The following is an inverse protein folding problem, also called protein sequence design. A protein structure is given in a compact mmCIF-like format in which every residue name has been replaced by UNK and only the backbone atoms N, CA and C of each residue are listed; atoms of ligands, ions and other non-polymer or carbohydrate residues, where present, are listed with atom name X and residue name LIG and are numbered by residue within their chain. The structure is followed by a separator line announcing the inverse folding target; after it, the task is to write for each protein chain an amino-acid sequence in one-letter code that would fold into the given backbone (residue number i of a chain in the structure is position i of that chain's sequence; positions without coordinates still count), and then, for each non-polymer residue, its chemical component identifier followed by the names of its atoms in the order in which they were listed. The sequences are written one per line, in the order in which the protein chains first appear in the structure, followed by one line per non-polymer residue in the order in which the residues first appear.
data_IF_850863159937
#
_entry.id   IF_850863159937
#
_cell.length_a   1.000
_cell.length_b   1.000
_cell.length_c   1.000
_cell.angle_alpha   90.00
_cell.angle_beta   90.00
_cell.angle_gamma   90.00
#
_symmetry.space_group_name_H-M   'P 1'
#
loop_
_entity.id
_entity.type
_entity.pdbx_description
1 polymer ?
#
# COMPACT_ATOMS: atom_id res chain seq x y z
N UNK A 1 -42.13 -20.82 21.25
CA UNK A 1 -41.47 -21.96 20.96
C UNK A 1 -40.65 -20.93 19.32
N UNK A 2 -40.80 -20.02 18.72
CA UNK A 2 -40.36 -19.18 17.86
C UNK A 2 -39.47 -18.43 18.66
N UNK A 3 -39.21 -17.59 19.32
CA UNK A 3 -38.61 -16.73 20.27
C UNK A 3 -36.98 -16.98 19.97
N UNK A 4 -36.61 -18.84 20.74
CA UNK A 4 -35.53 -19.18 20.65
C UNK A 4 -34.92 -19.46 19.35
N UNK A 5 -35.42 -19.72 18.26
CA UNK A 5 -34.76 -20.15 16.38
C UNK A 5 -34.44 -18.76 16.65
N UNK A 6 -34.69 -17.50 16.50
CA UNK A 6 -34.76 -16.08 15.99
C UNK A 6 -33.17 -15.61 16.95
N UNK A 7 -32.70 -16.16 18.05
CA UNK A 7 -32.00 -16.04 19.02
C UNK A 7 -30.38 -16.79 17.57
N UNK A 8 -30.52 -18.02 18.17
CA UNK A 8 -29.71 -18.69 17.15
C UNK A 8 -29.05 -18.34 15.60
N UNK A 9 -30.41 -17.88 15.03
CA UNK A 9 -30.11 -17.61 13.45
C UNK A 9 -29.23 -16.28 13.84
N UNK A 10 -29.42 -15.27 14.66
CA UNK A 10 -28.73 -14.05 15.06
C UNK A 10 -27.63 -14.38 15.16
N UNK A 11 -27.05 -15.38 16.54
CA UNK A 11 -25.55 -15.70 16.85
C UNK A 11 -25.14 -16.44 15.89
N UNK A 12 -25.49 -17.19 14.81
CA UNK A 12 -24.56 -17.45 13.42
C UNK A 12 -24.39 -16.31 12.58
N UNK A 13 -25.18 -15.42 12.19
CA UNK A 13 -24.92 -14.65 11.54
C UNK A 13 -23.46 -13.90 12.21
N UNK A 14 -24.05 -13.36 13.74
CA UNK A 14 -22.71 -12.63 14.02
C UNK A 14 -21.42 -13.27 13.83
N UNK A 15 -21.47 -14.35 14.10
CA UNK A 15 -20.52 -15.50 14.48
C UNK A 15 -19.77 -15.67 12.89
N UNK A 16 -20.49 -15.77 11.76
CA UNK A 16 -19.99 -15.55 10.54
C UNK A 16 -19.24 -14.60 9.83
N UNK A 17 -19.84 -13.14 10.53
CA UNK A 17 -19.56 -12.23 10.18
C UNK A 17 -18.26 -11.21 10.79
N UNK A 18 -17.99 -11.98 12.59
CA UNK A 18 -16.69 -11.72 12.73
C UNK A 18 -15.59 -12.74 12.40
N UNK A 19 -16.30 -13.65 11.58
CA UNK A 19 -14.86 -14.40 11.06
C UNK A 19 -14.47 -14.28 9.67
N UNK A 20 -15.80 -13.42 9.33
CA UNK A 20 -15.31 -12.93 7.69
C UNK A 20 -14.41 -11.68 7.92
N UNK A 21 -14.63 -10.62 9.17
CA UNK A 21 -13.70 -9.73 9.71
C UNK A 21 -12.40 -10.57 10.01
N UNK A 22 -12.18 -11.33 10.65
CA UNK A 22 -10.80 -11.60 10.90
C UNK A 22 -10.37 -12.09 9.82
N UNK A 23 -10.73 -12.90 8.36
CA UNK A 23 -10.00 -13.58 7.63
C UNK A 23 -10.12 -11.82 6.57
N UNK A 24 -10.93 -11.07 6.60
CA UNK A 24 -10.50 -9.44 5.60
C UNK A 24 -9.50 -9.08 6.35
N UNK A 25 -9.46 -8.73 7.60
CA UNK A 25 -8.57 -8.12 7.71
C UNK A 25 -6.72 -8.52 8.54
N UNK A 26 -7.00 -10.04 8.01
CA UNK A 26 -5.60 -10.46 8.23
C UNK A 26 -4.61 -10.59 7.42
N UNK A 27 -3.21 -10.03 8.15
CA UNK A 27 -2.25 -9.51 7.65
C UNK A 27 -2.05 -10.50 6.56
N UNK A 28 -1.05 -9.27 5.29
CA UNK A 28 -0.20 -10.47 4.15
C UNK A 28 1.01 -9.29 4.21
N UNK A 29 1.70 -10.26 3.11
CA UNK A 29 2.88 -9.25 2.74
C UNK A 29 2.47 -8.94 0.96
N UNK A 30 3.32 -8.10 0.17
CA UNK A 30 3.37 -8.02 -1.08
C UNK A 30 3.17 -9.07 -2.12
N UNK A 31 4.37 -10.09 -1.46
CA UNK A 31 4.26 -11.38 -2.39
C UNK A 31 3.60 -12.18 -1.78
N UNK A 32 2.43 -12.53 -0.59
CA UNK A 32 1.18 -13.02 -0.45
C UNK A 32 0.42 -12.61 -0.97
N UNK A 33 0.13 -11.54 -1.46
CA UNK A 33 -0.99 -11.02 -2.46
C UNK A 33 -0.96 -10.63 -3.91
N UNK A 34 0.41 -10.33 -4.19
CA UNK A 34 1.21 -10.29 -5.41
C UNK A 34 2.01 -11.25 -5.92
N UNK A 35 1.99 -12.99 -6.12
CA UNK A 35 3.36 -13.88 -6.48
C UNK A 35 3.77 -13.48 -7.02
N UNK A 36 3.37 -13.18 -8.23
CA UNK A 36 4.08 -12.63 -9.29
C UNK A 36 4.65 -10.91 -9.25
N UNK A 37 4.87 -10.47 -8.32
CA UNK A 37 5.80 -9.19 -7.68
C UNK A 37 7.25 -9.80 -7.26
N UNK A 38 8.45 -10.23 -8.59
CA UNK A 38 9.34 -10.39 -7.82
C UNK A 38 10.38 -9.14 -8.00
N UNK A 39 10.40 -8.35 -6.76
CA UNK A 39 11.28 -7.47 -6.69
C UNK A 39 12.77 -7.61 -7.23
N UNK A 40 13.41 -8.60 -7.20
CA UNK A 40 14.25 -8.59 -8.42
C UNK A 40 14.66 -8.45 -9.65
N UNK A 41 13.42 -8.18 -9.92
CA UNK A 41 13.34 -7.76 -11.53
C UNK A 41 12.80 -6.39 -11.72
N UNK A 42 12.76 -5.82 -10.30
CA UNK A 42 11.93 -4.14 -10.64
C UNK A 42 13.37 -3.16 -11.04
N UNK A 43 12.89 -2.45 -11.93
CA UNK A 43 14.18 -2.00 -12.01
C UNK A 43 14.56 -0.67 -11.76
N UNK A 44 13.29 0.22 -11.50
CA UNK A 44 13.36 1.69 -10.86
C UNK A 44 12.68 1.34 -9.93
N UNK A 45 12.42 3.04 -9.20
CA UNK A 45 11.56 3.15 -8.81
C UNK A 45 10.88 4.61 -8.96
N UNK A 46 9.71 5.04 -9.33
CA UNK A 46 9.57 6.48 -9.75
C UNK A 46 8.58 6.91 -8.58
N UNK A 47 8.46 8.52 -9.00
CA UNK A 47 7.17 8.77 -7.89
C UNK A 47 7.56 10.73 -8.04
N UNK A 48 6.88 10.63 -6.87
CA UNK A 48 6.44 11.97 -6.37
C UNK A 48 6.26 12.56 -4.96
N UNK A 49 6.76 13.27 -4.47
CA UNK A 49 6.47 13.56 -3.31
C UNK A 49 6.06 15.36 -2.44
N UNK A 50 5.25 15.50 -2.22
CA UNK A 50 4.87 16.64 -1.63
C UNK A 50 4.32 17.11 -0.08
N UNK A 51 4.75 18.19 0.41
CA UNK A 51 4.53 18.47 2.37
C UNK A 51 4.21 19.49 2.16
N UNK A 52 2.47 19.88 2.47
CA UNK A 52 1.99 20.69 3.11
C UNK A 52 2.29 22.14 4.01
N UNK A 53 2.46 23.23 3.25
CA UNK A 53 1.09 23.66 2.28
C UNK A 53 1.72 23.66 1.36
N UNK A 54 3.29 23.38 1.42
CA UNK A 54 3.95 23.31 -0.62
C UNK A 54 2.88 22.23 -1.25
N UNK A 55 2.32 23.05 -2.41
CA UNK A 55 1.31 21.72 -3.40
C UNK A 55 2.45 21.22 -4.50
N UNK A 56 3.57 21.49 -4.95
CA UNK A 56 4.51 21.40 -5.71
C UNK A 56 4.88 20.18 -5.07
N UNK A 57 4.41 18.98 -6.52
CA UNK A 57 5.35 17.42 -6.58
C UNK A 57 6.46 17.49 -7.14
N UNK A 58 7.63 16.96 -6.31
CA UNK A 58 8.64 17.04 -6.62
C UNK A 58 9.12 15.62 -7.18
N UNK A 59 9.80 15.26 -8.29
CA UNK A 59 9.68 14.06 -8.99
C UNK A 59 10.86 13.08 -8.12
N UNK A 60 10.73 11.82 -7.97
CA UNK A 60 11.73 11.19 -6.99
C UNK A 60 11.76 9.78 -8.12
N UNK A 61 12.76 9.70 -8.75
CA UNK A 61 13.96 8.72 -9.73
C UNK A 61 14.88 7.76 -8.98
N UNK A 62 14.67 6.58 -8.34
CA UNK A 62 15.22 5.80 -7.51
C UNK A 62 16.25 4.97 -8.23
N UNK A 63 17.18 4.58 -8.98
CA UNK A 63 17.41 3.65 -9.68
C UNK A 63 17.66 2.38 -9.04
N UNK A 64 17.77 0.88 -9.60
CA UNK A 64 18.64 -0.14 -8.86
C UNK A 64 19.75 -0.52 -8.69
N UNK A 65 19.99 -0.88 -7.80
CA UNK A 65 21.51 -0.69 -7.35
C UNK A 65 22.01 0.80 -6.29
N UNK A 66 21.13 2.17 -6.25
CA UNK A 66 21.39 2.68 -4.76
C UNK A 66 20.91 2.10 -3.61
N UNK A 67 21.23 2.62 -2.35
CA UNK A 67 20.90 2.64 -0.87
C UNK A 67 19.86 2.45 -0.69
N UNK A 68 19.28 3.60 -0.96
CA UNK A 68 17.59 3.86 -1.68
C UNK A 68 16.93 2.93 -1.98
N UNK A 69 16.84 2.74 -3.41
CA UNK A 69 16.49 0.95 -3.67
C UNK A 69 16.26 0.02 -3.20
N UNK A 70 17.64 -0.24 -2.77
CA UNK A 70 17.80 -1.78 -2.18
C UNK A 70 16.80 -1.59 -0.50
N UNK A 71 17.20 -0.52 0.13
CA UNK A 71 16.25 -0.71 1.33
C UNK A 71 14.67 -0.21 1.78
N UNK A 72 14.63 0.36 0.05
CA UNK A 72 12.92 0.52 -0.09
C UNK A 72 12.00 -0.84 -0.43
N UNK A 73 12.96 -1.33 -1.45
CA UNK A 73 12.37 -2.73 -1.90
C UNK A 73 12.40 -3.58 -0.47
N UNK A 74 13.24 -3.46 0.05
CA UNK A 74 13.42 -4.78 1.06
C UNK A 74 12.17 -3.97 2.46
N UNK A 75 11.91 -2.59 2.84
CA UNK A 75 11.04 -2.16 3.16
C UNK A 75 9.55 -2.89 2.84
N UNK A 76 9.58 -2.66 1.48
CA UNK A 76 8.10 -3.45 0.59
C UNK A 76 7.92 -5.05 0.95
N UNK A 77 8.71 -5.49 0.98
CA UNK A 77 8.92 -7.06 0.61
C UNK A 77 8.60 -7.59 2.50
N UNK A 78 8.92 -6.85 3.51
CA UNK A 78 8.71 -6.90 5.08
C UNK A 78 8.11 -6.69 5.56
N UNK A 79 7.37 -5.91 4.95
CA UNK A 79 6.17 -5.24 5.28
C UNK A 79 4.66 -5.96 5.45
N UNK A 80 4.14 -6.42 6.78
CA UNK A 80 2.69 -6.86 6.50
C UNK A 80 1.78 -5.47 6.68
N UNK A 81 0.76 -6.11 6.05
CA UNK A 81 -0.20 -4.52 5.74
C UNK A 81 -1.68 -5.49 5.95
N UNK A 82 -2.52 -4.48 6.49
CA UNK A 82 -3.54 -5.47 6.42
C UNK A 82 -4.88 -4.41 5.65
N UNK A 83 -6.05 -4.97 4.91
CA UNK A 83 -7.23 -4.13 4.29
C UNK A 83 -8.36 -4.02 5.34
N UNK A 84 -8.33 -2.23 5.19
CA UNK A 84 -9.34 -2.13 5.82
C UNK A 84 -10.95 -2.40 6.28
N UNK A 85 -11.36 -2.33 7.20
CA UNK A 85 -12.80 -3.04 7.07
C UNK A 85 -13.86 -1.66 6.30
N UNK A 86 -13.06 -0.72 6.46
CA UNK A 86 -14.12 0.44 5.77
C UNK A 86 -13.77 0.46 4.49
N UNK A 87 -13.16 -0.21 4.12
CA UNK A 87 -13.66 -0.70 2.43
C UNK A 87 -14.80 -1.99 1.90
N UNK A 88 -15.35 -2.00 3.17
CA UNK A 88 -16.61 -2.81 2.91
C UNK A 88 -17.79 -1.32 3.05
N UNK A 89 -17.61 -0.50 3.47
CA UNK A 89 -18.62 0.69 3.72
C UNK A 89 -18.47 1.76 2.03
N UNK A 90 -19.83 1.69 1.65
CA UNK A 90 -19.97 3.13 0.56
C UNK A 90 -19.33 4.49 0.92
N UNK A 91 -17.87 4.28 0.41
CA UNK A 91 -17.26 5.06 0.24
C UNK A 91 -17.75 6.98 0.50
N UNK A 92 -18.49 7.72 1.18
CA UNK A 92 -18.49 8.38 1.40
C UNK A 92 -17.58 9.13 1.16
N UNK A 93 -17.54 10.41 0.42
CA UNK A 93 -15.89 11.46 0.24
C UNK A 93 -15.47 11.85 1.62
N UNK A 94 -14.59 11.55 2.26
CA UNK A 94 -13.80 11.74 3.47
C UNK A 94 -13.22 12.86 2.88
N UNK A 95 -13.65 13.91 2.94
CA UNK A 95 -12.60 15.55 2.95
C UNK A 95 -11.52 15.19 4.23
N UNK A 96 -10.43 14.88 3.78
CA UNK A 96 -8.95 15.20 4.76
C UNK A 96 -8.65 16.12 4.56
N UNK A 97 -8.40 17.02 5.79
CA UNK A 97 -8.40 18.48 5.80
C UNK A 97 -7.10 18.42 6.32
N UNK A 98 -6.10 18.68 5.18
CA UNK A 98 -4.78 18.94 5.06
C UNK A 98 -3.94 19.46 6.42
N UNK A 99 -3.23 19.26 6.91
CA UNK A 99 -2.50 20.12 8.55
C UNK A 99 -0.80 20.36 7.83
N UNK A 100 -0.73 21.27 8.46
CA UNK A 100 0.96 21.82 8.19
C UNK A 100 1.57 20.49 8.58
N UNK A 101 2.60 20.28 7.93
CA UNK A 101 3.39 19.08 7.59
C UNK A 101 3.16 17.33 7.24
N UNK A 102 1.55 17.61 7.14
CA UNK A 102 0.86 16.41 6.31
C UNK A 102 2.24 16.12 4.80
N UNK A 103 2.25 15.19 4.51
CA UNK A 103 3.00 14.78 3.72
C UNK A 103 2.28 13.93 2.53
N UNK A 104 2.15 13.77 1.53
CA UNK A 104 1.65 12.53 0.35
C UNK A 104 3.17 12.23 -0.23
N UNK A 105 3.05 11.25 -1.01
CA UNK A 105 3.79 10.26 -2.29
C UNK A 105 3.01 9.24 -2.80
N UNK A 106 3.51 9.31 -4.05
CA UNK A 106 3.43 8.20 -4.87
C UNK A 106 4.51 7.63 -5.24
N UNK A 107 4.52 6.35 -5.33
CA UNK A 107 5.34 5.40 -6.12
C UNK A 107 5.40 4.37 -7.24
N UNK A 108 5.67 4.44 -7.75
CA UNK A 108 5.72 3.74 -9.06
C UNK A 108 6.75 2.58 -9.07
N UNK A 109 6.75 1.27 -8.81
CA UNK A 109 8.18 0.26 -9.24
C UNK A 109 7.28 -0.78 -10.58
N UNK A 110 8.48 0.19 -11.40
CA UNK A 110 8.89 -0.35 -12.48
C UNK A 110 9.68 -1.99 -12.68
N UNK A 111 8.98 -3.05 -13.17
CA UNK A 111 9.66 -3.81 -13.32
C UNK A 111 9.82 -4.41 -14.97
N UNK A 112 11.10 -5.03 -15.41
CA UNK A 112 11.69 -5.58 -16.65
C UNK A 112 10.76 -6.61 -16.32
N UNK A 113 10.45 -7.48 -16.12
CA UNK A 113 9.40 -8.93 -16.25
C UNK A 113 8.76 -9.12 -15.18
N UNK A 114 7.49 -9.67 -15.78
CA UNK A 114 7.07 -10.10 -14.50
C UNK A 114 5.94 -11.13 -15.19
N UNK A 115 5.81 -12.62 -14.65
CA UNK A 115 5.18 -13.20 -14.89
C UNK A 115 3.77 -13.34 -14.45
N UNK A 116 2.77 -12.98 -15.33
CA UNK A 116 1.33 -12.86 -14.50
C UNK A 116 0.67 -14.04 -14.53
N UNK A 117 -0.19 -14.57 -13.64
CA UNK A 117 -1.15 -15.80 -13.10
C UNK A 117 -1.69 -16.21 -14.32
N UNK A 118 -2.17 -15.36 -15.26
CA UNK A 118 -2.47 -16.16 -16.61
C UNK A 118 -1.94 -16.25 -17.71
N UNK A 119 -0.15 -16.02 -17.63
CA UNK A 119 0.91 -16.98 -18.34
C UNK A 119 1.56 -15.82 -18.95
N UNK A 120 0.47 -14.69 -19.20
CA UNK A 120 1.32 -13.62 -20.21
C UNK A 120 2.53 -13.28 -18.89
N UNK A 121 3.70 -12.38 -19.93
CA UNK A 121 4.92 -11.82 -19.53
C UNK A 121 4.18 -9.76 -19.85
N UNK A 122 4.56 -9.16 -18.70
CA UNK A 122 4.60 -8.22 -18.82
C UNK A 122 6.00 -7.36 -18.56
N UNK A 123 6.01 -5.96 -19.08
CA UNK A 123 6.91 -5.31 -18.06
C UNK A 123 6.08 -3.62 -18.17
N UNK A 124 6.77 -3.21 -17.15
CA UNK A 124 6.28 -1.35 -16.56
C UNK A 124 6.09 -0.99 -15.36
N UNK A 125 5.04 -0.34 -15.26
CA UNK A 125 4.82 -0.62 -14.06
C UNK A 125 3.85 -1.40 -13.06
N UNK A 126 3.73 -2.16 -12.40
CA UNK A 126 3.29 -3.44 -11.89
C UNK A 126 2.42 -3.02 -10.54
N UNK A 127 3.72 -2.26 -9.48
CA UNK A 127 2.71 -1.96 -8.29
C UNK A 127 3.05 -0.38 -8.33
N UNK A 128 1.79 -0.10 -7.73
CA UNK A 128 1.96 1.52 -7.60
C UNK A 128 1.54 1.78 -6.37
N UNK A 129 2.08 2.58 -5.48
CA UNK A 129 1.67 3.04 -3.93
C UNK A 129 1.47 4.13 -3.88
N UNK A 130 0.57 4.65 -2.57
CA UNK A 130 0.39 6.12 -2.68
C UNK A 130 0.20 6.17 -1.28
N UNK A 131 0.31 6.74 -0.63
CA UNK A 131 -0.26 7.74 0.66
C UNK A 131 -0.53 9.47 0.68
N UNK A 132 -2.43 9.47 0.73
CA UNK A 132 -2.27 10.63 0.73
C UNK A 132 -3.39 10.97 2.01
N UNK A 133 -2.09 11.99 2.70
CA UNK A 133 -2.73 11.88 4.31
C UNK A 133 -3.23 11.01 5.13
N UNK A 134 -2.32 10.01 4.84
CA UNK A 134 -2.59 8.53 6.18
C UNK A 134 -3.17 7.68 5.50
N UNK A 135 -3.96 7.75 3.94
CA UNK A 135 -4.65 6.87 3.79
C UNK A 135 -3.95 6.07 2.59
N UNK A 136 -3.14 4.92 3.57
CA UNK A 136 -2.08 4.32 2.47
C UNK A 136 -3.11 3.53 1.09
N UNK A 137 -2.83 3.33 -0.30
CA UNK A 137 -3.61 2.43 -1.23
C UNK A 137 -2.05 1.73 -1.92
N UNK A 138 -2.37 0.84 -2.59
CA UNK A 138 -1.96 0.13 -3.98
C UNK A 138 -2.28 -0.12 -4.78
N UNK A 139 -2.11 -0.15 -6.06
CA UNK A 139 -2.87 -0.61 -7.61
C UNK A 139 -1.69 -1.50 -8.18
N UNK A 140 -2.00 -3.23 -7.94
CA UNK A 140 -1.30 -3.68 -8.52
C UNK A 140 -2.66 -4.95 -9.72
N UNK A 141 -1.91 -4.44 -11.00
CA UNK A 141 -2.56 -5.65 -11.99
C UNK A 141 -4.00 -5.05 -12.13
N UNK A 142 -3.91 -3.83 -12.09
CA UNK A 142 -5.61 -2.77 -12.28
C UNK A 142 -6.71 -2.81 -10.92
N UNK A 143 -6.14 -3.72 -9.88
CA UNK A 143 -6.93 -3.61 -8.52
C UNK A 143 -6.08 -2.92 -7.65
N UNK A 144 -6.83 -1.58 -7.18
CA UNK A 144 -6.55 -0.62 -6.53
C UNK A 144 -7.23 -1.46 -4.78
N UNK A 145 -6.28 -1.15 -3.78
CA UNK A 145 -6.48 -2.14 -2.40
C UNK A 145 -6.38 -0.69 -1.61
N UNK A 146 -7.39 -0.62 -0.53
CA UNK A 146 -7.01 0.62 0.28
C UNK A 146 -5.97 -0.24 1.89
N UNK A 147 -5.48 0.03 2.21
CA UNK A 147 -4.91 -0.88 3.45
C UNK A 147 -3.78 0.14 4.22
N UNK A 148 -3.91 -1.17 5.29
CA UNK A 148 -2.27 0.32 6.62
C UNK A 148 -1.18 -0.88 6.77
N UNK A 149 -0.25 -0.09 6.85
CA UNK A 149 0.82 -1.03 6.96
C UNK A 149 0.90 -1.48 8.77
N UNK A 150 1.32 -2.39 8.92
CA UNK A 150 1.90 -2.71 10.55
C UNK A 150 2.36 -1.42 11.07
N UNK A 151 2.73 -1.12 12.26
CA UNK A 151 3.16 0.48 12.69
C UNK A 151 3.25 1.40 11.63
N UNK A 152 2.33 1.65 11.50
CA UNK A 152 1.67 2.66 10.28
C UNK A 152 3.03 3.96 10.05
N UNK A 153 3.16 4.93 11.19
CA UNK A 153 3.64 6.11 11.60
C UNK A 153 5.19 5.56 11.09
N UNK A 154 5.61 4.75 11.76
CA UNK A 154 7.13 4.02 11.59
C UNK A 154 7.52 4.10 10.35
N UNK A 155 6.62 3.62 9.53
CA UNK A 155 6.84 2.75 8.22
C UNK A 155 6.70 4.05 7.47
N UNK A 156 6.02 5.29 7.55
CA UNK A 156 5.81 6.33 6.72
C UNK A 156 6.89 7.04 7.18
N UNK A 157 7.15 7.24 8.03
CA UNK A 157 8.51 7.70 8.61
C UNK A 157 9.65 7.32 7.79
N UNK A 158 9.75 5.81 8.06
CA UNK A 158 11.01 5.07 6.94
C UNK A 158 10.97 5.68 5.56
N UNK A 159 9.88 5.52 4.89
CA UNK A 159 9.77 5.83 3.42
C UNK A 159 10.14 7.40 3.65
N UNK A 160 9.59 8.09 4.42
CA UNK A 160 10.12 9.86 3.87
C UNK A 160 11.57 9.64 3.92
N UNK A 161 11.96 9.07 5.05
CA UNK A 161 13.70 9.15 5.54
C UNK A 161 14.67 8.73 4.12
N UNK A 162 13.76 7.65 3.04
CA UNK A 162 14.33 7.57 2.24
C UNK A 162 14.07 7.93 1.20
N UNK A 163 13.03 8.97 0.97
CA UNK A 163 13.15 9.71 -0.68
C UNK A 163 12.90 10.88 -0.42
N UNK A 164 13.17 11.50 1.13
CA UNK A 164 13.77 13.57 0.99
C UNK A 164 14.96 13.23 0.80
N UNK A 165 16.00 12.59 1.03
CA UNK A 165 17.03 12.75 0.77
C UNK A 165 17.54 12.47 -0.77
N UNK A 166 16.80 11.61 -1.24
CA UNK A 166 16.88 11.36 -2.84
C UNK A 166 16.23 12.81 -3.84
N UNK A 167 15.62 12.92 -3.05
CA UNK A 167 15.01 14.19 -3.55
C UNK A 167 15.57 15.77 -3.42
N UNK A 168 16.50 15.88 -2.52
CA UNK A 168 16.88 17.19 -2.51
C UNK A 168 18.68 17.04 -3.03
N UNK A 169 18.90 15.70 -3.68
CA UNK A 169 20.50 15.79 -3.79
C UNK A 169 21.89 15.23 -3.11
N UNK A 170 21.10 15.08 -1.65
CA UNK A 170 21.66 14.98 -0.46
C UNK A 170 22.07 13.46 -0.61
N UNK A 171 21.52 12.22 -1.50
CA UNK A 171 21.63 11.26 -1.27
C UNK A 171 23.26 10.71 -1.52
N UNK A 172 23.66 9.48 -1.00
CA UNK A 172 24.91 9.05 -0.84
C UNK A 172 25.50 8.58 -2.41
#
# INVERSE_FOLDING_TARGET
MMKKRGYWIGAVILAAAVVFCLFYTRPFTLAQRFPYLDFSQCAEIRGYYSEYPETDNVPVVISRGSAAFDELTGIMQSTKFRTRLINLLPQGTKTHQSKDGDFRWELEFYFDKADLPDGSTVSGVLLSMQDFYGDLSFSADGKITSCTAEEKKEWIGKIRDIIVPEIRGDGP
#
